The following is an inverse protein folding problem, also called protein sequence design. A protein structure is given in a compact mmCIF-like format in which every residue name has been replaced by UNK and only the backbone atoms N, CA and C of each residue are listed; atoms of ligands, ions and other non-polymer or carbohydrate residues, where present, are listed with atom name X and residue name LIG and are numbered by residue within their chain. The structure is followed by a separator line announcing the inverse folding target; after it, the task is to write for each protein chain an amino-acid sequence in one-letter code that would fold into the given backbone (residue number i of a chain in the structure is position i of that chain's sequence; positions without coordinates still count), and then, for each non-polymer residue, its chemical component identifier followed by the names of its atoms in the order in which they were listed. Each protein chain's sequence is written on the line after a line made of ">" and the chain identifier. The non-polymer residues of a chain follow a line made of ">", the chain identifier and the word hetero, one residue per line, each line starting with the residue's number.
data_IF_463065739717
#
_entry.id   IF_463065739717
#
_cell.length_a   1.000
_cell.length_b   1.000
_cell.length_c   1.000
_cell.angle_alpha   90.00
_cell.angle_beta   90.00
_cell.angle_gamma   90.00
#
_symmetry.space_group_name_H-M   'P 1'
#
loop_
_entity.id
_entity.type
_entity.pdbx_description
1 polymer ?
#
# COMPACT_ATOMS: atom_id res chain seq x y z
N UNK A 1 12.99 -17.78 17.67
CA UNK A 1 13.09 -17.02 17.66
C UNK A 1 12.57 -16.72 17.20
N UNK A 2 12.55 -16.44 16.83
CA UNK A 2 11.40 -16.11 16.46
C UNK A 2 11.31 -15.26 16.19
N UNK A 3 10.94 -14.84 16.52
CA UNK A 3 10.86 -14.27 16.26
C UNK A 3 10.97 -13.26 15.17
N UNK A 4 10.84 -13.54 14.61
CA UNK A 4 10.82 -12.99 13.47
C UNK A 4 9.63 -12.40 12.97
N UNK A 5 9.10 -13.48 12.61
CA UNK A 5 7.44 -13.21 12.16
C UNK A 5 6.69 -11.48 12.83
N UNK A 6 6.99 -11.96 14.14
CA UNK A 6 6.43 -10.48 14.66
C UNK A 6 6.56 -9.31 14.39
N UNK A 7 8.04 -9.28 14.21
CA UNK A 7 8.39 -7.78 13.56
C UNK A 7 7.85 -7.12 13.04
N UNK A 8 7.27 -7.92 11.72
CA UNK A 8 6.61 -6.80 10.89
C UNK A 8 5.15 -6.21 11.21
N UNK A 9 4.91 -6.71 12.10
CA UNK A 9 3.61 -6.09 12.77
C UNK A 9 3.61 -4.75 13.64
N UNK A 10 4.77 -4.44 13.88
CA UNK A 10 5.18 -3.50 14.95
C UNK A 10 5.60 -2.58 13.96
N UNK A 11 5.54 -2.18 13.12
CA UNK A 11 5.83 -0.91 12.75
C UNK A 11 6.85 -1.12 11.95
N UNK A 12 7.71 -2.44 11.30
CA UNK A 12 8.50 -2.15 10.60
C UNK A 12 7.79 -2.20 8.96
N UNK A 13 9.24 -1.07 8.40
CA UNK A 13 8.74 -0.90 7.15
C UNK A 13 9.12 -1.90 5.99
N UNK A 14 7.97 -1.87 4.39
CA UNK A 14 8.42 -2.43 3.68
C UNK A 14 9.10 -1.56 2.82
N UNK A 15 9.60 -2.56 1.84
CA UNK A 15 10.37 -1.90 0.53
C UNK A 15 9.22 -2.01 -0.61
N UNK A 16 9.71 -1.30 -1.75
CA UNK A 16 8.56 -1.28 -2.76
C UNK A 16 8.64 -3.12 -3.52
N UNK A 17 9.88 -3.31 -3.65
CA UNK A 17 9.45 -4.94 -3.99
C UNK A 17 8.62 -6.14 -2.97
N UNK A 18 9.06 -5.43 -1.50
CA UNK A 18 8.36 -5.82 -0.59
C UNK A 18 6.71 -5.80 -0.53
N UNK A 19 6.65 -4.71 -1.14
CA UNK A 19 5.34 -4.50 -0.90
C UNK A 19 4.17 -5.17 -1.50
N UNK A 20 5.11 -4.91 -3.18
CA UNK A 20 4.29 -6.09 -4.20
C UNK A 20 3.81 -7.13 -4.28
N UNK A 21 5.26 -7.87 -3.58
CA UNK A 21 5.00 -9.19 -2.96
C UNK A 21 3.83 -9.57 -2.01
N UNK A 22 3.78 -8.51 -1.00
CA UNK A 22 2.68 -8.11 0.00
C UNK A 22 1.53 -8.47 -0.65
N UNK A 23 1.14 -7.83 -1.29
CA UNK A 23 -0.14 -7.35 -1.88
C UNK A 23 -0.20 -8.31 -2.99
N UNK A 24 0.34 -8.54 -3.74
CA UNK A 24 0.19 -9.63 -5.10
C UNK A 24 -0.08 -8.96 -5.93
N UNK A 25 0.86 -7.48 -6.60
CA UNK A 25 0.77 -6.48 -7.35
C UNK A 25 2.02 -6.04 -8.30
N UNK A 26 2.18 -5.94 -9.39
CA UNK A 26 3.29 -5.35 -9.91
C UNK A 26 3.68 -4.03 -9.36
N UNK A 27 5.02 -3.48 -9.82
CA UNK A 27 5.74 -2.34 -9.43
C UNK A 27 5.04 -0.99 -9.62
N UNK A 28 4.71 -1.04 -10.95
CA UNK A 28 3.60 -0.23 -11.92
C UNK A 28 2.50 0.09 -11.14
N UNK A 29 1.77 -0.83 -10.27
CA UNK A 29 0.83 -0.63 -9.96
C UNK A 29 0.50 0.64 -8.80
N UNK A 30 1.43 -0.50 -8.07
CA UNK A 30 2.20 0.78 -6.62
C UNK A 30 2.51 1.85 -6.21
N UNK A 31 3.29 1.95 -7.68
CA UNK A 31 3.93 3.24 -8.03
C UNK A 31 2.43 4.41 -8.40
N UNK A 32 1.59 3.73 -9.27
CA UNK A 32 0.55 4.69 -9.38
C UNK A 32 -0.15 5.00 -8.50
N UNK A 33 -0.24 4.34 -7.28
CA UNK A 33 -0.73 4.59 -6.18
C UNK A 33 -0.54 5.56 -5.12
N UNK A 34 0.60 5.75 -5.11
CA UNK A 34 1.65 6.55 -4.47
C UNK A 34 1.60 8.04 -5.66
N UNK A 35 1.67 8.01 -6.74
CA UNK A 35 1.40 9.06 -7.25
C UNK A 35 -0.21 9.67 -7.21
N UNK A 36 -1.36 8.81 -7.25
CA UNK A 36 -2.53 9.83 -6.70
C UNK A 36 -2.75 9.90 -5.37
N UNK A 37 -1.64 9.51 -4.69
CA UNK A 37 -1.93 9.80 -3.48
C UNK A 37 -2.49 8.54 -2.29
N UNK A 38 -2.07 7.85 -2.83
CA UNK A 38 -3.34 6.81 -2.21
C UNK A 38 -2.23 6.24 -0.86
N UNK A 39 -0.76 5.86 -1.27
CA UNK A 39 -0.17 5.82 -0.64
C UNK A 39 1.10 6.79 -0.15
N UNK A 40 1.44 6.87 0.97
CA UNK A 40 2.56 8.16 1.51
C UNK A 40 3.67 7.29 1.49
N UNK A 41 4.65 6.69 1.31
CA UNK A 41 6.10 6.02 1.35
C UNK A 41 6.85 7.18 2.29
N UNK A 42 7.86 6.26 2.93
CA UNK A 42 8.79 8.01 3.49
C UNK A 42 9.98 7.41 2.74
N UNK A 43 10.98 8.24 2.33
CA UNK A 43 11.94 8.38 1.79
C UNK A 43 11.67 9.22 0.89
N UNK A 44 12.60 9.66 0.15
CA UNK A 44 12.90 10.84 -1.00
C UNK A 44 12.86 10.39 -2.35
N UNK A 45 13.41 9.20 -2.51
CA UNK A 45 13.11 8.56 -4.19
C UNK A 45 12.60 7.14 -4.20
N UNK A 46 12.60 6.52 -5.15
CA UNK A 46 11.75 5.53 -5.26
C UNK A 46 12.57 3.85 -4.62
N UNK A 47 14.13 4.57 -4.69
CA UNK A 47 14.40 3.39 -4.82
C UNK A 47 14.76 3.38 -3.11
N UNK A 48 14.70 4.87 -2.40
CA UNK A 48 14.22 3.71 -0.82
C UNK A 48 13.10 3.90 -0.47
N UNK A 49 12.06 4.20 -1.00
CA UNK A 49 10.90 4.41 -0.22
C UNK A 49 10.80 3.07 0.71
N UNK A 50 9.50 3.30 1.65
CA UNK A 50 9.45 2.20 2.38
C UNK A 50 8.38 2.73 3.22
N UNK A 51 7.11 1.49 3.22
CA UNK A 51 5.94 1.71 3.12
C UNK A 51 5.56 1.16 4.78
N UNK A 52 5.33 2.15 5.87
CA UNK A 52 4.82 1.39 7.10
C UNK A 52 3.23 0.59 6.89
N UNK A 53 2.68 0.96 8.31
CA UNK A 53 1.35 0.11 8.88
C UNK A 53 0.01 0.37 7.74
N UNK A 54 0.24 1.84 7.93
CA UNK A 54 -1.15 2.16 7.33
C UNK A 54 -0.82 2.25 6.09
N UNK A 55 0.09 2.88 5.33
CA UNK A 55 -0.29 2.50 3.72
C UNK A 55 0.05 0.98 3.28
N UNK A 56 0.64 0.05 3.92
CA UNK A 56 0.34 -1.21 4.00
C UNK A 56 -0.70 -1.93 3.64
N UNK A 57 -2.25 -1.27 4.80
CA UNK A 57 -2.94 -1.92 4.90
C UNK A 57 -3.79 -1.01 4.17
N UNK A 58 -3.60 0.37 3.60
CA UNK A 58 -3.90 1.13 2.45
C UNK A 58 -3.78 -0.32 1.18
N UNK A 59 -2.89 -0.23 1.04
CA UNK A 59 -2.70 -1.16 -0.59
C UNK A 59 -3.37 -2.80 -0.47
N UNK A 60 -3.28 -3.09 0.73
CA UNK A 60 -4.29 -4.29 0.67
C UNK A 60 -5.64 -4.03 0.27
N UNK A 61 -6.11 -3.26 0.77
CA UNK A 61 -7.48 -2.95 0.49
C UNK A 61 -7.54 -2.51 -1.06
N UNK A 62 -6.79 -1.62 -0.87
CA UNK A 62 -7.16 -0.99 -2.35
C UNK A 62 -7.05 -2.09 -3.96
N UNK A 63 -5.94 -3.29 -3.67
CA UNK A 63 -5.67 -4.45 -4.25
C UNK A 63 -7.10 -5.45 -4.40
N UNK A 64 -7.80 -5.19 -3.10
CA UNK A 64 -9.37 -5.88 -2.97
C UNK A 64 -10.20 -5.53 -4.03
N UNK A 65 -10.45 -3.95 -3.58
CA UNK A 65 -11.28 -3.49 -4.40
C UNK A 65 -10.97 -3.09 -5.66
N UNK A 66 -9.80 -3.20 -6.14
CA UNK A 66 -9.28 -2.97 -7.69
C UNK A 66 -9.90 -4.71 -8.39
N UNK A 67 -9.49 -5.50 -7.66
CA UNK A 67 -9.59 -6.60 -8.50
C UNK A 67 -11.37 -7.14 -8.36
N UNK A 68 -12.34 -6.53 -6.93
CA UNK A 68 -13.31 -7.03 -6.88
C UNK A 68 -14.30 -6.35 -7.97
N UNK A 69 -13.97 -4.83 -8.09
CA UNK A 69 -14.74 -3.84 -8.40
C UNK A 69 -14.51 -3.31 -9.70
N UNK A 70 -12.79 -3.83 -9.77
CA UNK A 70 -12.34 -3.31 -11.58
C UNK A 70 -11.98 -1.84 -11.27
N UNK A 71 -11.83 -1.24 -10.18
CA UNK A 71 -11.96 0.45 -9.91
C UNK A 71 -10.38 0.52 -10.45
N UNK A 72 -10.06 1.88 -11.01
CA UNK A 72 -8.99 1.72 -11.53
C UNK A 72 -8.62 2.94 -10.51
N UNK A 73 -6.94 3.48 -10.86
CA UNK A 73 -6.14 3.55 -9.35
C UNK A 73 -6.89 5.42 -8.96
N UNK A 74 -7.18 6.14 -10.25
CA UNK A 74 -7.59 7.82 -9.80
C UNK A 74 -9.11 7.38 -8.97
N UNK A 75 -9.73 6.21 -9.29
CA UNK A 75 -10.96 5.74 -8.56
C UNK A 75 -10.74 5.12 -7.29
N UNK A 76 -9.81 4.28 -7.26
CA UNK A 76 -9.32 4.16 -6.22
C UNK A 76 -9.29 4.89 -4.72
N UNK A 77 -8.96 5.82 -5.59
CA UNK A 77 -8.40 7.16 -4.25
C UNK A 77 -9.61 7.82 -3.63
N UNK A 78 -10.46 7.47 -4.91
CA UNK A 78 -11.72 8.13 -4.12
C UNK A 78 -12.56 7.38 -3.36
N UNK A 79 -12.37 5.93 -3.37
CA UNK A 79 -13.10 5.44 -3.07
C UNK A 79 -12.64 5.22 -1.47
N UNK A 80 -11.27 5.14 -1.46
CA UNK A 80 -10.48 5.04 -0.22
C UNK A 80 -11.05 6.00 0.83
N UNK A 81 -10.94 7.64 -0.02
CA UNK A 81 -10.77 8.62 0.85
C UNK A 81 -12.67 8.74 1.36
N UNK A 82 -13.26 8.48 0.83
CA UNK A 82 -14.96 8.64 1.27
C UNK A 82 -15.43 7.16 2.59
N UNK A 83 -14.12 6.25 1.79
CA UNK A 83 -14.77 5.06 3.54
C UNK A 83 -14.12 5.21 4.30
N UNK A 84 -12.38 6.16 3.93
CA UNK A 84 -12.31 6.19 5.47
C UNK A 84 -12.73 7.69 5.82
N UNK A 85 -13.67 8.84 5.09
CA UNK A 85 -14.23 9.77 5.91
C UNK A 85 -15.49 9.38 6.82
N UNK A 86 -15.82 7.75 6.51
CA UNK A 86 -17.17 7.34 7.36
C UNK A 86 -17.03 7.37 8.59
N UNK A 87 -15.51 7.11 9.41
CA UNK A 87 -15.66 7.33 10.67
C UNK A 87 -15.73 8.25 11.63
#
# INVERSE_FOLDING_TARGET
>A
MKKTTKRREAGEALSLPDLCRFVHADEDWVIELVEEGVLTPMGSHRGNWRFVGVSIARAKKAGRLSRDLGINTPGLALVLEVMEQRD
#
